data_IF_184757372543
#
_entry.id   IF_184757372543
#
_cell.length_a   1.000
_cell.length_b   1.000
_cell.length_c   1.000
_cell.angle_alpha   90.00
_cell.angle_beta   90.00
_cell.angle_gamma   90.00
#
_symmetry.space_group_name_H-M   'P 1'
#
loop_
_entity.id
_entity.type
_entity.pdbx_description
1 polymer ?
#
# COMPACT_ATOMS: atom_id res chain seq x y z
N UNK A 1 19.11 8.23 33.20
CA UNK A 1 18.45 9.00 31.53
C UNK A 1 17.33 7.77 31.09
N UNK A 2 15.69 8.75 31.02
CA UNK A 2 14.88 7.92 30.62
C UNK A 2 14.59 7.28 29.34
N UNK A 3 14.15 5.66 29.39
CA UNK A 3 15.30 4.85 28.72
C UNK A 3 13.53 5.11 27.58
N UNK A 4 12.94 6.67 27.49
CA UNK A 4 11.64 6.52 26.47
C UNK A 4 11.57 8.34 26.99
N UNK A 5 11.91 9.17 26.13
CA UNK A 5 12.03 10.73 26.44
C UNK A 5 10.46 11.13 25.81
N UNK A 6 10.32 10.33 24.82
CA UNK A 6 9.14 11.09 23.90
C UNK A 6 8.04 9.98 23.82
N UNK A 7 7.90 9.29 25.02
CA UNK A 7 6.62 8.28 24.90
C UNK A 7 4.92 9.01 24.56
N UNK A 8 4.62 10.16 24.99
CA UNK A 8 3.42 10.61 25.23
C UNK A 8 3.28 11.19 23.75
N UNK A 9 4.43 11.14 23.45
CA UNK A 9 4.49 12.00 21.55
C UNK A 9 4.10 11.29 20.93
N UNK A 10 5.14 9.70 20.71
CA UNK A 10 5.26 8.41 20.00
C UNK A 10 3.84 7.78 20.19
N UNK A 11 3.01 8.28 21.30
CA UNK A 11 1.99 6.88 21.70
C UNK A 11 0.69 8.02 20.79
N UNK A 12 0.43 9.06 20.54
CA UNK A 12 -0.59 10.41 19.93
C UNK A 12 -0.42 9.80 18.66
N UNK A 13 1.00 10.02 18.41
CA UNK A 13 1.36 10.00 16.49
C UNK A 13 0.91 8.40 16.37
N UNK A 14 1.35 6.98 16.64
CA UNK A 14 0.99 6.31 16.39
C UNK A 14 -0.21 5.91 15.90
N UNK A 15 -0.97 6.09 17.28
CA UNK A 15 -2.59 6.63 17.12
C UNK A 15 -3.19 7.12 15.66
N UNK A 16 -2.51 8.72 15.71
CA UNK A 16 -3.12 9.37 14.17
C UNK A 16 -2.76 8.15 13.03
N UNK A 17 -1.25 7.57 12.91
CA UNK A 17 -0.77 6.66 11.76
C UNK A 17 -1.82 5.77 11.83
N UNK A 18 -1.81 4.86 12.84
CA UNK A 18 -2.66 3.99 12.60
C UNK A 18 -3.91 3.99 12.12
N UNK A 19 -4.67 5.47 12.37
CA UNK A 19 -6.01 5.84 11.77
C UNK A 19 -6.18 5.97 10.44
N UNK A 20 -5.09 6.59 9.87
CA UNK A 20 -5.02 6.84 8.71
C UNK A 20 -4.66 5.76 7.73
N UNK A 21 -3.63 4.36 8.60
CA UNK A 21 -3.68 2.88 7.94
C UNK A 21 -4.02 2.40 7.55
N UNK A 22 -5.43 2.52 8.32
CA UNK A 22 -5.99 1.19 8.26
C UNK A 22 -7.55 1.36 6.80
N UNK A 23 -7.89 2.29 6.75
CA UNK A 23 -8.33 2.68 5.05
C UNK A 23 -7.53 2.53 4.09
N UNK A 24 -5.84 2.65 4.29
CA UNK A 24 -4.97 2.54 2.96
C UNK A 24 -4.63 0.89 2.94
N UNK A 25 -4.24 0.51 3.79
CA UNK A 25 -4.37 -1.09 3.99
C UNK A 25 -5.50 -1.87 3.29
N UNK A 26 -6.63 -1.25 3.52
CA UNK A 26 -7.78 -1.67 2.57
C UNK A 26 -7.31 -1.60 1.47
N UNK A 27 -7.23 -0.26 0.88
CA UNK A 27 -7.46 0.66 -0.33
C UNK A 27 -6.45 -0.17 -1.21
N UNK A 28 -5.09 -0.69 -0.61
CA UNK A 28 -4.24 -1.01 -1.69
C UNK A 28 -4.79 -2.71 -1.68
N UNK A 29 -4.92 -3.26 -0.92
CA UNK A 29 -5.26 -4.47 -1.19
C UNK A 29 -6.21 -5.28 -2.22
N UNK A 30 -7.39 -4.21 -2.11
CA UNK A 30 -8.37 -3.95 -3.14
C UNK A 30 -7.95 -3.73 -4.42
N UNK A 31 -7.26 -3.03 -4.73
CA UNK A 31 -7.05 -2.67 -5.82
C UNK A 31 -5.51 -3.16 -6.57
N UNK A 32 -5.04 -4.00 -5.39
CA UNK A 32 -4.04 -5.29 -6.04
C UNK A 32 -4.92 -6.60 -6.08
N UNK A 33 -5.89 -6.62 -6.23
CA UNK A 33 -7.15 -7.58 -6.48
C UNK A 33 -6.83 -8.50 -5.71
N UNK A 34 -6.79 -8.44 -4.28
CA UNK A 34 -6.61 -9.27 -3.36
C UNK A 34 -7.56 -8.74 -2.01
N UNK A 35 -8.07 -10.16 -1.34
CA UNK A 35 -8.46 -9.92 -0.26
C UNK A 35 -8.31 -8.63 0.71
N UNK A 36 -9.42 -8.07 1.18
CA UNK A 36 -8.99 -6.44 2.17
C UNK A 36 -8.08 -6.88 3.39
N UNK A 37 -8.67 -8.31 3.86
CA UNK A 37 -7.76 -8.97 5.53
C UNK A 37 -6.79 -8.89 5.06
N UNK A 38 -6.30 -9.21 3.65
CA UNK A 38 -4.53 -9.13 3.54
C UNK A 38 -3.45 -8.22 3.83
N UNK A 39 -4.49 -6.75 3.15
CA UNK A 39 -3.80 -5.71 3.23
C UNK A 39 -3.44 -4.93 4.45
N UNK A 40 -4.77 -5.48 5.53
CA UNK A 40 -4.38 -5.31 7.30
C UNK A 40 -3.32 -6.19 8.12
N UNK A 41 -3.53 -7.57 7.28
CA UNK A 41 -2.28 -8.24 7.91
C UNK A 41 -0.83 -7.65 7.52
N UNK A 42 -0.86 -7.61 6.39
CA UNK A 42 0.79 -6.96 5.61
C UNK A 42 1.00 -6.16 6.90
N UNK A 43 -0.10 -4.97 6.97
CA UNK A 43 0.22 -3.44 7.22
C UNK A 43 0.54 -3.94 9.12
N UNK A 44 -0.09 -5.16 9.84
CA UNK A 44 0.03 -5.32 11.10
C UNK A 44 1.41 -6.15 11.01
N UNK A 45 1.58 -6.88 10.64
CA UNK A 45 3.30 -7.68 10.09
C UNK A 45 4.35 -6.56 9.91
N UNK A 46 3.84 -6.13 9.04
CA UNK A 46 5.28 -4.94 8.44
C UNK A 46 4.93 -4.25 9.80
N UNK A 47 4.08 -3.41 10.28
CA UNK A 47 4.53 -2.18 11.53
C UNK A 47 5.04 -2.82 12.88
N UNK A 48 4.44 -4.16 12.80
CA UNK A 48 5.45 -4.66 14.36
C UNK A 48 6.65 -5.73 14.21
N UNK A 49 6.96 -6.03 12.85
CA UNK A 49 8.46 -6.35 12.97
C UNK A 49 9.16 -5.69 12.01
N UNK A 50 9.19 -4.73 11.24
CA UNK A 50 9.90 -3.72 10.66
C UNK A 50 10.27 -2.67 11.81
N UNK A 51 9.09 -2.28 12.50
CA UNK A 51 9.56 -0.79 13.29
C UNK A 51 10.11 -1.58 14.66
N UNK A 52 10.05 -2.92 14.97
CA UNK A 52 10.71 -3.46 15.98
C UNK A 52 12.75 -3.52 15.61
N UNK A 53 12.88 -3.61 14.51
CA UNK A 53 13.78 -4.16 14.19
C UNK A 53 14.59 -2.46 13.83
N UNK A 54 16.12 -1.99 13.95
CA UNK A 54 16.76 -0.83 13.37
C UNK A 54 16.64 -1.02 12.11
N UNK A 55 16.48 0.77 11.48
CA UNK A 55 16.90 1.26 10.34
C UNK A 55 16.15 2.62 10.64
N UNK A 56 15.10 3.16 10.20
CA UNK A 56 14.57 4.67 10.48
C UNK A 56 13.91 4.07 11.53
N UNK A 57 13.96 5.46 11.94
CA UNK A 57 13.19 5.91 13.52
C UNK A 57 12.08 6.71 13.42
N UNK A 58 11.55 7.16 11.82
CA UNK A 58 10.20 7.54 12.12
C UNK A 58 9.96 6.83 10.82
N UNK A 59 9.97 5.91 10.07
CA UNK A 59 9.31 5.03 8.81
C UNK A 59 8.49 3.99 9.35
N UNK A 60 7.44 3.79 8.66
CA UNK A 60 6.26 3.24 8.82
C UNK A 60 5.74 1.98 7.56
N UNK A 61 5.64 0.87 7.87
CA UNK A 61 6.59 -0.17 6.93
C UNK A 61 4.71 -0.74 7.08
N UNK A 62 4.05 -1.09 5.64
CA UNK A 62 2.49 -1.69 5.54
C UNK A 62 2.84 -2.21 3.94
N UNK A 63 1.47 -2.25 2.98
CA UNK A 63 1.59 -2.44 2.16
C UNK A 63 1.66 -1.64 1.28
N UNK A 64 2.40 -1.52 0.24
CA UNK A 64 2.89 -0.47 -0.94
C UNK A 64 2.36 -0.07 -1.76
N UNK A 65 1.80 0.99 -1.98
CA UNK A 65 1.17 1.58 -2.77
C UNK A 65 1.67 1.26 -4.57
N UNK A 66 2.91 1.67 -4.30
CA UNK A 66 3.79 1.60 -5.52
C UNK A 66 4.06 0.10 -5.96
N UNK A 67 3.60 -1.11 -4.80
CA UNK A 67 3.80 -2.66 -5.54
C UNK A 67 2.62 -2.75 -5.83
N UNK A 68 1.46 -2.11 -5.90
CA UNK A 68 -0.23 -2.86 -6.16
C UNK A 68 -0.30 -3.22 -7.49
N UNK A 69 0.26 -2.03 -8.61
CA UNK A 69 -0.07 -2.92 -10.08
C UNK A 69 1.02 -4.23 -10.24
N UNK A 70 2.09 -4.52 -9.29
CA UNK A 70 3.02 -5.83 -9.42
C UNK A 70 2.81 -6.62 -8.77
N UNK A 71 1.70 -6.64 -7.78
CA UNK A 71 0.92 -7.24 -6.77
C UNK A 71 -0.16 -7.96 -7.95
N UNK A 72 -0.76 -7.24 -8.43
CA UNK A 72 -2.33 -7.97 -8.89
C UNK A 72 -1.99 -8.12 -10.35
N UNK A 73 -0.33 -7.61 -10.98
CA UNK A 73 -0.31 -8.71 -11.98
C UNK A 73 0.36 -10.13 -11.48
N UNK A 74 0.96 -10.14 -10.61
CA UNK A 74 1.51 -11.27 -10.40
C UNK A 74 0.65 -12.40 -9.43
N UNK A 75 -0.52 -12.10 -8.83
CA UNK A 75 -1.85 -12.81 -8.68
C UNK A 75 -2.61 -13.44 -9.39
N UNK A 76 -2.46 -12.36 -10.77
CA UNK A 76 -3.07 -12.73 -12.03
C UNK A 76 -1.95 -13.95 -12.75
N UNK A 77 -1.32 -13.63 -12.30
CA UNK A 77 -0.31 -14.85 -13.35
C UNK A 77 -0.01 -15.95 -12.91
N UNK A 78 0.25 -15.69 -11.22
CA UNK A 78 1.18 -17.11 -10.74
C UNK A 78 0.01 -17.84 -9.47
N UNK A 79 -1.25 -16.62 -9.31
CA UNK A 79 -2.36 -17.16 -8.24
C UNK A 79 -1.97 -16.40 -6.76
N UNK A 80 -2.93 -16.16 -5.84
CA UNK A 80 -2.80 -15.78 -5.04
C UNK A 80 -1.80 -16.43 -3.44
N UNK A 81 -1.66 -17.77 -4.01
CA UNK A 81 -0.63 -18.86 -3.03
C UNK A 81 0.73 -18.30 -3.05
N UNK A 82 1.39 -18.27 -4.51
CA UNK A 82 2.47 -18.16 -5.08
C UNK A 82 2.37 -16.65 -4.46
N UNK A 83 1.94 -16.03 -4.04
CA UNK A 83 2.63 -14.23 -3.99
C UNK A 83 2.81 -14.31 -2.65
N UNK A 84 2.84 -14.84 -1.62
CA UNK A 84 3.11 -15.07 -0.33
C UNK A 84 4.75 -15.92 -0.67
N UNK A 85 4.87 -16.79 -1.70
CA UNK A 85 6.12 -17.23 -1.62
C UNK A 85 7.09 -16.38 -2.05
N UNK A 86 6.42 -15.94 -3.43
CA UNK A 86 7.20 -14.40 -4.41
C UNK A 86 7.83 -13.74 -3.20
N UNK A 87 6.53 -12.79 -2.18
CA UNK A 87 7.11 -12.06 -1.27
C UNK A 87 7.78 -12.08 -0.47
N UNK A 88 7.93 -13.52 0.47
CA UNK A 88 9.38 -14.75 1.23
C UNK A 88 10.15 -14.59 0.12
N UNK A 89 10.58 -15.21 -0.47
CA UNK A 89 11.90 -15.01 -1.49
C UNK A 89 12.29 -13.26 -1.64
N UNK A 90 11.21 -12.37 -2.43
CA UNK A 90 11.86 -11.64 -2.10
C UNK A 90 12.58 -10.39 -1.01
N UNK A 91 11.53 -11.55 0.42
CA UNK A 91 12.47 -10.46 1.47
C UNK A 91 13.67 -10.91 2.27
N UNK A 92 13.85 -12.46 1.49
CA UNK A 92 15.12 -13.32 1.82
C UNK A 92 16.38 -12.57 1.10
N UNK A 93 15.93 -12.25 -0.13
CA UNK A 93 17.04 -11.22 -1.19
C UNK A 93 17.18 -10.00 -0.30
N UNK A 94 16.28 -9.15 0.49
CA UNK A 94 16.52 -8.25 0.39
C UNK A 94 17.59 -8.28 1.96
N UNK A 95 17.06 -9.24 2.95
CA UNK A 95 17.77 -9.73 4.25
C UNK A 95 19.55 -9.91 3.57
N UNK A 96 19.75 -10.73 2.51
CA UNK A 96 20.62 -11.05 1.99
C UNK A 96 21.51 -9.59 1.39
N UNK A 97 21.15 -8.61 0.50
CA UNK A 97 21.07 -7.24 0.38
C UNK A 97 21.84 -6.52 1.38
N UNK A 98 21.06 -6.30 2.52
CA UNK A 98 21.55 -5.40 3.87
C UNK A 98 22.80 -6.32 4.21
N UNK A 99 22.53 -7.54 4.30
CA UNK A 99 23.75 -8.40 5.06
C UNK A 99 25.25 -8.30 4.11
N UNK A 100 24.89 -7.51 3.04
CA UNK A 100 26.20 -7.57 2.03
C UNK A 100 26.25 -6.03 1.50
N UNK A 101 25.59 -5.24 2.38
CA UNK A 101 26.32 -4.13 2.50
C UNK A 101 25.57 -3.28 1.27
N UNK A 102 24.44 -3.54 0.31
CA UNK A 102 24.35 -3.17 -0.85
C UNK A 102 23.25 -1.74 -0.60
N UNK A 103 22.77 -1.45 0.88
CA UNK A 103 22.01 -0.60 0.86
C UNK A 103 22.76 0.89 0.58
N UNK A 104 23.86 0.87 0.53
CA UNK A 104 24.73 1.96 0.17
C UNK A 104 24.32 2.81 -1.54
N UNK A 105 24.26 1.52 -2.09
CA UNK A 105 24.07 1.31 -3.79
C UNK A 105 22.58 2.60 -4.00
N UNK A 106 21.12 2.06 -3.45
CA UNK A 106 20.35 3.27 -3.00
C UNK A 106 20.62 4.70 -3.24
N UNK A 107 22.28 5.09 -2.39
CA UNK A 107 22.29 6.76 -2.93
C UNK A 107 22.71 7.29 -3.21
N UNK A 108 23.12 6.47 -4.53
CA UNK A 108 23.45 6.84 -5.84
C UNK A 108 22.36 7.16 -7.02
N UNK A 109 21.27 6.61 -6.36
CA UNK A 109 19.78 6.97 -7.53
C UNK A 109 20.00 8.27 -7.40
N UNK A 110 19.60 9.08 -8.86
CA UNK A 110 19.26 10.57 -8.79
C UNK A 110 17.95 10.57 -8.46
N UNK A 111 17.60 11.77 -7.76
CA UNK A 111 16.11 12.18 -7.48
C UNK A 111 15.48 12.06 -8.77
N UNK A 112 15.69 12.29 -10.04
CA UNK A 112 14.91 12.23 -11.38
C UNK A 112 14.83 11.05 -11.42
N UNK A 113 15.20 9.70 -10.99
CA UNK A 113 14.95 9.02 -11.02
C UNK A 113 13.46 8.11 -10.01
N UNK A 114 13.82 8.78 -8.99
CA UNK A 114 13.23 8.50 -7.61
C UNK A 114 11.18 9.81 -8.26
N UNK A 115 11.28 10.71 -8.92
CA UNK A 115 10.57 11.29 -9.25
C UNK A 115 9.67 10.94 -10.24
N UNK A 116 10.67 10.16 -11.16
CA UNK A 116 9.69 9.27 -12.15
C UNK A 116 8.99 8.04 -11.97
N UNK A 117 9.68 7.21 -10.79
CA UNK A 117 9.10 6.37 -10.37
C UNK A 117 7.72 6.26 -9.72
N UNK A 118 8.23 7.83 -8.80
CA UNK A 118 6.67 8.13 -7.85
C UNK A 118 5.63 8.15 -9.04
N UNK A 119 5.90 9.77 -10.05
CA UNK A 119 4.94 9.57 -11.01
C UNK A 119 4.14 8.71 -11.95
N UNK A 120 4.92 7.76 -12.35
CA UNK A 120 4.50 6.44 -12.80
C UNK A 120 3.60 5.89 -12.32
N UNK A 121 4.15 5.71 -10.92
CA UNK A 121 3.02 4.87 -10.03
C UNK A 121 1.44 5.62 -9.36
N UNK A 122 1.94 6.96 -9.48
CA UNK A 122 0.78 7.60 -9.07
C UNK A 122 -0.07 7.70 -10.27
N UNK A 123 0.11 7.71 -11.76
CA UNK A 123 -0.38 7.60 -12.87
C UNK A 123 -1.50 6.69 -12.75
N UNK A 124 -0.53 5.16 -12.77
CA UNK A 124 -1.45 3.88 -12.60
C UNK A 124 -2.26 4.08 -11.88
N UNK A 125 -2.03 4.03 -10.43
CA UNK A 125 -2.59 4.71 -9.15
C UNK A 125 -3.65 5.23 -9.98
N UNK A 126 -4.35 6.68 -10.20
CA UNK A 126 -5.13 7.54 -10.48
C UNK A 126 -5.95 6.55 -11.75
N UNK A 127 -5.54 5.75 -13.04
CA UNK A 127 -5.54 5.19 -13.97
C UNK A 127 -7.06 4.20 -13.35
N UNK A 128 -6.32 3.05 -12.19
CA UNK A 128 -6.73 2.13 -11.45
C UNK A 128 -7.81 2.39 -10.56
N UNK A 129 -7.87 4.03 -9.79
CA UNK A 129 -9.30 3.93 -9.16
C UNK A 129 -10.03 4.90 -9.74
N UNK A 130 -9.98 4.92 -11.46
CA UNK A 130 -11.14 5.49 -12.22
C UNK A 130 -11.90 4.54 -12.55
N UNK A 131 -11.59 3.54 -12.36
CA UNK A 131 -12.98 2.49 -12.40
C UNK A 131 -12.99 2.30 -11.15
N UNK A 132 -12.52 1.98 -10.31
CA UNK A 132 -13.20 1.87 -8.83
C UNK A 132 -13.92 2.68 -8.55
N UNK A 133 -13.78 4.27 -8.92
CA UNK A 133 -14.74 5.23 -8.59
C UNK A 133 -15.82 5.21 -9.09
N UNK A 134 -16.42 4.34 -10.36
CA UNK A 134 -17.25 3.85 -10.79
C UNK A 134 -17.64 2.84 -10.46
N UNK A 135 -17.79 2.11 -10.03
CA UNK A 135 -17.89 0.68 -9.64
C UNK A 135 -17.40 -0.19 -10.80
N UNK A 136 -16.40 0.04 -11.50
CA UNK A 136 -16.14 -0.79 -13.44
C UNK A 136 -15.02 -1.64 -13.05
N UNK A 137 -14.98 -2.50 -13.57
CA UNK A 137 -13.66 -3.65 -13.55
C UNK A 137 -12.96 -3.36 -14.47
N UNK A 138 -11.76 -2.77 -13.78
CA UNK A 138 -10.24 -2.38 -14.65
C UNK A 138 -9.71 -3.53 -15.42
N UNK A 139 -9.39 -3.60 -16.39
CA UNK A 139 -8.73 -4.22 -17.64
C UNK A 139 -7.70 -5.22 -16.85
N UNK A 140 -6.93 -4.72 -15.73
CA UNK A 140 -6.11 -5.10 -14.89
C UNK A 140 -4.69 -4.95 -15.32
N UNK A 141 -4.27 -4.37 -16.11
CA UNK A 141 -2.76 -3.97 -16.48
C UNK A 141 -3.07 -2.22 -16.79
N UNK A 142 -1.81 -1.88 -15.82
CA UNK A 142 -1.82 -0.21 -15.84
C UNK A 142 -1.96 0.56 -17.04
N UNK A 143 -1.18 -0.34 -18.33
CA UNK A 143 -0.90 0.45 -19.26
C UNK A 143 -2.49 0.28 -20.03
N UNK A 144 -3.27 -0.73 -19.60
CA UNK A 144 -4.83 -1.15 -20.54
C UNK A 144 -5.65 0.00 -19.43
N UNK A 145 -5.74 0.26 -18.21
CA UNK A 145 -6.28 0.99 -17.20
C UNK A 145 -5.81 2.01 -18.01
N UNK A 146 -5.29 2.57 -18.62
CA UNK A 146 -4.97 4.12 -19.03
C UNK A 146 -5.51 4.22 -20.67
N UNK A 147 -5.26 3.07 -21.43
CA UNK A 147 -5.79 2.83 -22.68
C UNK A 147 -7.20 2.92 -22.67
N UNK A 148 -7.99 2.39 -21.68
CA UNK A 148 -9.44 2.11 -22.14
C UNK A 148 -10.33 3.26 -21.54
N UNK A 149 -9.87 4.37 -20.57
CA UNK A 149 -10.66 4.90 -19.84
C UNK A 149 -11.80 5.85 -20.60
N UNK A 150 -11.53 5.83 -22.33
CA UNK A 150 -12.15 6.88 -22.89
C UNK A 150 -13.50 6.08 -22.89
N UNK A 151 -13.32 4.54 -22.81
CA UNK A 151 -14.70 3.56 -22.87
C UNK A 151 -15.21 3.86 -21.64
N UNK A 152 -14.48 4.11 -20.68
CA UNK A 152 -15.01 4.19 -19.41
C UNK A 152 -16.08 4.89 -19.01
N UNK A 153 -15.89 6.46 -19.69
CA UNK A 153 -16.56 7.12 -19.77
C UNK A 153 -18.09 7.34 -20.48
N UNK A 154 -18.04 5.78 -21.98
CA UNK A 154 -19.14 5.81 -21.94
C UNK A 154 -19.81 4.99 -21.43
N UNK A 155 -19.40 3.89 -20.65
CA UNK A 155 -19.76 2.79 -19.79
C UNK A 155 -20.44 3.66 -18.59
N UNK A 156 -19.90 4.65 -18.16
CA UNK A 156 -20.24 5.34 -16.58
C UNK A 156 -21.46 5.74 -17.13
N UNK A 157 -21.68 6.75 -17.73
CA UNK A 157 -22.74 7.48 -18.71
C UNK A 157 -24.24 7.05 -18.81
N UNK A 158 -24.06 5.65 -19.31
CA UNK A 158 -25.15 4.52 -19.45
C UNK A 158 -25.73 3.75 -18.13
N UNK A 159 -25.10 3.98 -17.28
CA UNK A 159 -25.19 3.13 -15.59
C UNK A 159 -26.09 3.93 -14.77
N UNK A 160 -26.91 3.66 -13.75
CA UNK A 160 -27.41 4.40 -12.93
C UNK A 160 -26.63 3.73 -11.73
N UNK A 161 -26.15 2.37 -11.68
CA UNK A 161 -25.14 2.25 -10.54
C UNK A 161 -23.82 2.92 -10.57
N UNK A 162 -23.05 2.72 -11.53
CA UNK A 162 -21.81 3.36 -11.79
C UNK A 162 -21.85 5.14 -11.79
N UNK A 163 -22.99 6.07 -11.89
CA UNK A 163 -23.38 7.15 -11.44
C UNK A 163 -23.63 7.45 -9.77
N UNK A 164 -23.83 6.40 -8.95
CA UNK A 164 -24.46 6.47 -8.00
C UNK A 164 -22.89 6.28 -7.38
N UNK A 165 -21.75 5.57 -7.51
CA UNK A 165 -20.70 5.00 -7.00
C UNK A 165 -19.90 6.08 -7.32
N UNK A 166 -19.99 6.58 -8.30
CA UNK A 166 -19.46 7.71 -8.90
C UNK A 166 -19.65 8.93 -7.90
N UNK A 167 -20.88 9.24 -7.49
CA UNK A 167 -21.35 10.79 -6.72
C UNK A 167 -20.97 9.98 -5.24
N UNK A 168 -20.91 8.86 -4.57
CA UNK A 168 -20.08 8.74 -3.67
C UNK A 168 -18.66 8.58 -3.55
N UNK A 169 -18.01 8.39 -5.14
CA UNK A 169 -16.85 8.85 -4.90
C UNK A 169 -16.30 10.27 -4.62
N UNK A 170 -16.37 11.08 -5.49
CA UNK A 170 -16.96 12.36 -5.76
C UNK A 170 -16.91 13.03 -4.07
N UNK A 171 -17.86 12.56 -3.38
CA UNK A 171 -18.36 13.14 -2.23
C UNK A 171 -17.45 12.65 -1.37
N UNK A 172 -16.19 11.63 -1.40
CA UNK A 172 -15.26 10.90 -0.67
C UNK A 172 -14.49 11.83 -1.02
N UNK A 173 -14.00 11.83 -1.90
CA UNK A 173 -12.87 13.71 -2.60
C UNK A 173 -13.33 14.52 -1.71
N UNK A 174 -14.34 15.13 -1.87
CA UNK A 174 -14.90 16.26 -0.94
C UNK A 174 -14.15 16.43 0.39
N UNK A 175 -14.97 15.19 1.27
CA UNK A 175 -14.31 15.00 2.43
C UNK A 175 -12.85 15.33 2.58
N UNK A 176 -12.18 14.85 1.99
CA UNK A 176 -10.94 14.34 2.03
C UNK A 176 -9.87 16.12 1.91
N UNK A 177 -10.84 16.56 1.04
CA UNK A 177 -10.38 18.22 0.58
C UNK A 177 -11.14 18.90 1.50
N UNK A 178 -12.07 19.21 2.34
CA UNK A 178 -12.78 19.82 2.78
C UNK A 178 -12.57 19.96 4.43
N UNK A 179 -12.19 18.70 4.64
CA UNK A 179 -12.55 18.27 6.03
C UNK A 179 -11.03 18.77 6.83
N UNK A 180 -10.43 19.09 6.38
CA UNK A 180 -8.44 19.66 6.70
C UNK A 180 -8.71 20.84 7.30
N UNK A 181 -10.32 21.43 6.65
CA UNK A 181 -10.59 22.95 6.12
C UNK A 181 -11.61 22.87 8.21
N UNK A 182 -11.90 21.93 8.51
CA UNK A 182 -12.84 22.14 9.79
C UNK A 182 -11.41 21.69 11.07
N UNK A 183 -11.18 22.63 11.34
CA UNK A 183 -9.74 22.70 12.10
C UNK A 183 -9.97 21.85 13.74
N UNK A 184 -11.48 21.72 14.07
CA UNK A 184 -11.90 21.01 15.31
C UNK A 184 -12.34 19.27 15.21
N UNK A 185 -12.89 19.18 14.20
CA UNK A 185 -12.86 17.60 13.76
C UNK A 185 -11.00 17.19 13.01
N UNK A 186 -10.76 17.61 12.25
CA UNK A 186 -9.47 17.72 11.67
C UNK A 186 -8.51 17.07 12.97
N UNK A 187 -8.38 17.13 14.21
CA UNK A 187 -7.64 17.30 15.14
C UNK A 187 -8.07 15.92 15.84
N UNK A 188 -9.33 15.25 15.97
CA UNK A 188 -9.80 14.84 16.61
C UNK A 188 -9.38 13.41 15.24
N UNK A 189 -10.73 13.45 14.40
CA UNK A 189 -10.50 12.89 13.17
C UNK A 189 -9.77 12.76 12.19
N UNK A 190 -8.80 11.94 11.48
CA UNK A 190 -8.10 11.71 10.12
C UNK A 190 -9.06 12.00 8.94
N UNK A 191 -8.51 12.68 8.10
CA UNK A 191 -10.28 13.03 6.71
C UNK A 191 -9.90 11.29 6.01
N UNK A 192 -8.85 10.91 5.99
CA UNK A 192 -9.19 9.35 5.45
C UNK A 192 -10.14 8.72 6.33
N UNK A 193 -10.21 8.62 7.76
CA UNK A 193 -11.41 7.90 8.26
C UNK A 193 -12.54 8.46 8.39
N UNK A 194 -12.63 10.00 8.42
CA UNK A 194 -13.84 10.36 8.73
C UNK A 194 -14.54 9.73 6.93
N UNK A 195 -13.92 10.29 5.75
CA UNK A 195 -14.72 10.07 4.56
C UNK A 195 -14.66 8.68 4.42
N UNK A 196 -14.43 7.59 4.92
CA UNK A 196 -14.65 6.22 4.94
C UNK A 196 -15.90 6.09 5.65
N UNK A 197 -15.99 6.95 7.16
CA UNK A 197 -17.00 6.72 7.58
C UNK A 197 -18.32 7.35 7.61
N UNK A 198 -18.54 8.34 6.87
CA UNK A 198 -19.18 9.24 6.22
C UNK A 198 -19.73 8.67 4.75
N UNK A 199 -18.91 7.88 3.74
CA UNK A 199 -19.17 7.26 2.92
C UNK A 199 -19.86 6.06 3.13
N UNK A 200 -19.58 5.33 4.32
CA UNK A 200 -20.16 3.60 4.83
C UNK A 200 -21.89 4.26 5.41
N UNK A 201 -21.83 5.02 6.18
CA UNK A 201 -23.06 5.44 6.77
C UNK A 201 -23.82 5.88 5.57
N UNK A 202 -23.73 6.91 4.62
CA UNK A 202 -24.42 7.94 3.65
C UNK A 202 -24.75 6.32 2.49
N UNK A 203 -24.32 5.38 2.34
CA UNK A 203 -24.68 3.77 1.66
C UNK A 203 -25.41 3.30 2.28
N UNK A 204 -25.01 2.91 3.94
CA UNK A 204 -25.88 2.52 4.53
C UNK A 204 -27.32 2.88 4.90
N UNK A 205 -27.54 4.09 4.90
CA UNK A 205 -29.11 4.97 5.19
C UNK A 205 -29.34 5.10 3.93
N UNK A 206 -28.94 5.17 2.87
CA UNK A 206 -29.99 5.52 1.86
C UNK A 206 -29.72 4.27 0.76
N UNK A 207 -29.55 2.73 1.29
CA UNK A 207 -29.36 1.67 0.84
C UNK A 207 -28.69 1.73 -0.74
N UNK A 208 -28.13 2.27 -0.81
CA UNK A 208 -27.02 1.92 -2.33
C UNK A 208 -26.44 1.17 -2.95
N UNK A 209 -27.20 0.90 -3.75
CA UNK A 209 -26.90 0.09 -4.84
C UNK A 209 -25.39 -0.42 -5.11
N UNK A 210 -24.39 0.27 -4.27
CA UNK A 210 -22.65 0.13 -4.50
C UNK A 210 -22.09 -0.87 -4.26
N UNK A 211 -21.06 -1.49 -4.56
CA UNK A 211 -19.95 -2.52 -4.18
C UNK A 211 -19.50 -2.34 -2.95
N UNK A 212 -19.52 -3.41 -2.13
CA UNK A 212 -19.36 -3.25 -0.84
C UNK A 212 -17.62 -4.13 -0.08
N UNK A 213 -17.05 -3.26 0.28
CA UNK A 213 -15.66 -4.59 0.71
C UNK A 213 -16.40 -5.16 1.98
N UNK A 214 -16.32 -6.55 2.08
CA UNK A 214 -16.48 -7.44 2.57
C UNK A 214 -15.38 -7.77 3.54
N UNK A 215 -15.27 -7.78 4.82
CA UNK A 215 -14.10 -8.09 5.48
C UNK A 215 -14.54 -9.77 6.77
N UNK A 216 -14.33 -10.71 6.19
CA UNK A 216 -14.53 -12.36 6.88
C UNK A 216 -14.27 -12.45 7.77
N UNK A 217 -12.81 -12.11 8.04
CA UNK A 217 -12.45 -12.25 9.32
C UNK A 217 -10.29 -12.40 8.96
N UNK A 218 -9.72 -11.87 9.82
CA UNK A 218 -8.48 -11.75 9.70
C UNK A 218 -7.74 -12.83 9.91
N UNK A 219 -8.02 -13.84 10.50
CA UNK A 219 -7.59 -15.39 11.14
C UNK A 219 -7.58 -16.42 9.43
N UNK A 220 -8.79 -16.27 9.25
CA UNK A 220 -9.14 -16.93 7.59
C UNK A 220 -8.61 -17.01 6.71
N UNK A 221 -7.85 -15.16 6.66
CA UNK A 221 -6.88 -15.01 5.45
C UNK A 221 -5.49 -15.61 5.55
N UNK A 222 -5.22 -15.69 6.97
CA UNK A 222 -3.56 -15.86 7.11
C UNK A 222 -3.62 -17.56 6.23
N UNK A 223 -2.75 -18.05 5.20
CA UNK A 223 -2.24 -19.13 4.47
C UNK A 223 -1.21 -18.94 4.14
N UNK A 224 -0.23 -19.65 4.87
CA UNK A 224 0.94 -20.48 4.84
C UNK A 224 1.14 -20.80 3.28
N UNK A 225 2.18 -20.02 2.44
CA UNK A 225 2.51 -20.83 1.36
C UNK A 225 2.45 -22.54 1.48
N UNK A 226 2.04 -22.90 0.68
CA UNK A 226 1.78 -24.48 0.50
C UNK A 226 3.25 -25.01 -0.30
N UNK A 227 3.45 -26.42 -0.31
CA UNK A 227 4.58 -26.65 -0.85
C UNK A 227 4.80 -26.90 -2.82
N UNK A 228 3.33 -26.75 -3.02
CA UNK A 228 3.36 -26.63 -4.36
C UNK A 228 3.10 -24.81 -4.94
N UNK A 229 3.05 -24.09 -3.79
CA UNK A 229 3.08 -22.54 -3.98
C UNK A 229 4.80 -22.06 -3.84
N UNK A 230 5.44 -22.85 -3.11
CA UNK A 230 7.04 -22.94 -2.74
C UNK A 230 8.05 -23.53 -3.98
N UNK A 231 7.54 -24.59 -5.03
CA UNK A 231 7.54 -24.93 -6.26
C UNK A 231 7.58 -24.33 -7.35
N UNK A 232 6.77 -23.17 -7.55
CA UNK A 232 6.90 -22.13 -8.33
C UNK A 232 7.96 -20.65 -8.29
N UNK A 233 9.08 -21.09 -7.02
CA UNK A 233 9.64 -20.47 -7.02
C UNK A 233 10.84 -21.18 -7.98
N UNK A 234 11.22 -22.45 -8.37
CA UNK A 234 11.90 -22.84 -9.54
C UNK A 234 12.01 -21.88 -10.95
N UNK A 235 10.61 -21.50 -10.91
CA UNK A 235 10.06 -20.83 -12.57
C UNK A 235 11.20 -19.92 -12.73
N UNK A 236 12.08 -19.87 -13.89
CA UNK A 236 12.64 -18.70 -14.53
C UNK A 236 12.16 -17.32 -14.19
N UNK A 237 10.73 -17.36 -14.87
CA UNK A 237 9.94 -16.32 -14.81
C UNK A 237 10.00 -15.78 -13.87
N UNK A 238 9.43 -16.23 -12.87
CA UNK A 238 9.56 -15.76 -11.50
C UNK A 238 10.42 -15.01 -10.97
N UNK A 239 11.44 -15.71 -10.59
CA UNK A 239 13.06 -15.10 -10.48
C UNK A 239 12.81 -13.51 -10.65
N UNK A 240 12.25 -13.11 -11.92
CA UNK A 240 12.44 -11.52 -12.12
C UNK A 240 11.53 -10.89 -11.65
N UNK A 241 10.25 -11.70 -10.99
CA UNK A 241 9.66 -11.27 -10.54
C UNK A 241 9.89 -10.91 -9.08
N UNK A 242 10.73 -11.59 -8.58
CA UNK A 242 10.80 -11.90 -7.31
C UNK A 242 11.89 -10.72 -7.11
N UNK A 243 13.16 -10.75 -8.01
CA UNK A 243 14.08 -9.38 -8.14
C UNK A 243 13.43 -8.06 -8.34
N UNK A 244 12.37 -7.95 -9.40
CA UNK A 244 11.13 -6.93 -9.35
C UNK A 244 11.18 -6.01 -7.96
N UNK A 245 10.17 -7.36 -7.54
CA UNK A 245 9.43 -7.09 -5.70
C UNK A 245 10.55 -6.60 -4.74
N UNK A 246 11.75 -7.25 -4.73
CA UNK A 246 13.61 -6.78 -3.94
C UNK A 246 13.47 -5.30 -4.08
N UNK A 247 14.05 -5.20 -5.78
CA UNK A 247 14.66 -4.04 -5.59
C UNK A 247 13.53 -2.62 -5.90
N UNK A 248 12.28 -3.20 -5.89
CA UNK A 248 11.28 -1.87 -5.79
C UNK A 248 10.72 -1.51 -4.63
N UNK A 249 10.66 -2.84 -3.89
CA UNK A 249 10.08 -2.88 -2.16
C UNK A 249 11.56 -2.10 -1.61
N UNK A 250 12.77 -2.39 -1.61
CA UNK A 250 13.60 -1.53 -1.22
C UNK A 250 14.23 -0.25 -1.61
N UNK A 251 13.90 -0.11 -3.35
CA UNK A 251 13.69 1.72 -3.57
C UNK A 251 13.04 2.42 -2.78
N UNK A 252 11.78 2.50 -2.17
CA UNK A 252 10.68 2.84 -2.33
C UNK A 252 11.18 2.82 -0.56
N UNK A 253 10.70 1.90 0.03
CA UNK A 253 11.88 2.22 1.85
C UNK A 253 12.38 3.05 1.92
N UNK A 254 13.77 3.03 0.77
CA UNK A 254 14.61 3.66 0.85
C UNK A 254 14.67 5.23 0.97
N UNK A 255 13.99 5.41 -0.19
CA UNK A 255 13.64 6.66 -0.37
C UNK A 255 12.43 7.63 0.48
N UNK A 256 11.28 6.86 0.68
CA UNK A 256 10.77 7.64 1.90
C UNK A 256 11.38 7.33 3.53
N UNK A 257 12.24 6.66 3.70
CA UNK A 257 13.22 6.86 4.88
C UNK A 257 14.63 7.89 4.30
N UNK A 258 15.07 8.26 3.64
CA UNK A 258 15.71 9.47 2.58
C UNK A 258 14.64 11.10 2.69
N UNK A 259 13.66 10.77 2.63
CA UNK A 259 12.87 11.54 2.35
C UNK A 259 12.36 12.21 3.58
N UNK A 260 12.14 11.59 4.62
CA UNK A 260 11.83 11.57 6.10
C UNK A 260 13.00 12.14 6.84
N UNK A 261 14.16 11.18 6.25
CA UNK A 261 15.26 12.06 7.52
C UNK A 261 15.42 13.45 6.73
N UNK A 262 15.12 14.23 5.88
CA UNK A 262 15.42 15.56 5.82
C UNK A 262 14.24 15.89 6.70
N UNK A 263 13.06 15.93 7.20
CA UNK A 263 12.10 16.75 8.41
C UNK A 263 12.40 16.53 9.51
N UNK A 264 13.52 15.98 9.80
CA UNK A 264 14.00 15.42 11.23
C UNK A 264 15.29 15.89 11.40
N UNK A 265 15.64 16.33 12.74
CA UNK A 265 17.33 16.76 13.01
C UNK A 265 18.05 15.23 13.91
N UNK A 266 17.31 14.27 14.25
CA UNK A 266 17.51 12.91 14.79
C UNK A 266 18.44 12.48 13.56
N UNK A 267 18.86 10.92 14.43
CA UNK A 267 19.55 9.77 14.03
C UNK A 267 19.25 9.65 12.70
N UNK A 268 20.16 9.51 11.17
CA UNK A 268 19.77 9.55 10.01
C UNK A 268 19.78 7.57 10.11
N UNK A 269 19.02 7.47 9.34
CA UNK A 269 18.42 6.17 8.45
C UNK A 269 19.91 5.38 8.05
N UNK A 270 19.60 4.18 9.07
CA UNK A 270 20.91 3.39 8.50
C UNK A 270 19.86 2.38 7.12
N UNK A 271 20.56 2.50 5.85
CA UNK A 271 20.13 1.82 4.89
C UNK A 271 19.87 0.45 4.91
N UNK A 272 21.62 -0.16 5.25
CA UNK A 272 21.77 -1.41 5.32
C UNK A 272 21.03 -2.51 6.43
N UNK A 273 21.01 -1.48 7.65
CA UNK A 273 19.82 -2.32 8.71
C UNK A 273 17.95 -2.05 8.19
N UNK A 274 17.68 -1.05 7.29
CA UNK A 274 16.46 -0.94 7.01
C UNK A 274 16.34 -2.05 6.09
N UNK A 275 16.85 -1.98 5.05
CA UNK A 275 17.12 -3.29 4.18
C UNK A 275 16.64 -4.80 4.67
N UNK A 276 17.54 -4.98 5.95
CA UNK A 276 17.42 -6.27 6.84
C UNK A 276 15.94 -6.14 7.32
N UNK A 277 15.42 -4.75 7.96
CA UNK A 277 14.43 -4.83 8.69
C UNK A 277 12.97 -4.93 7.68
N UNK A 278 12.82 -4.43 6.57
CA UNK A 278 11.91 -5.11 5.37
C UNK A 278 12.19 -6.40 5.08
N UNK A 279 13.43 -6.97 4.93
CA UNK A 279 12.96 -8.17 4.23
C UNK A 279 12.83 -9.07 5.36
N UNK A 280 12.94 -8.63 6.74
CA UNK A 280 12.16 -9.95 8.05
C UNK A 280 10.62 -9.54 8.22
N UNK A 281 9.89 -8.49 7.17
CA UNK A 281 9.11 -8.27 7.90
C UNK A 281 8.22 -8.94 6.20
N UNK A 282 8.83 -8.91 5.14
CA UNK A 282 8.41 -9.09 3.93
C UNK A 282 8.59 -11.22 4.11
#
# INVERSE_FOLDING_TARGET
>A
MKRFPYFRADFTASLVVFLVAVPLCVGVAVASGVPAELGLVTGIVGGLLTGLLPGSSLQVSGPAAGLTVLVFEAVKEYGLGALGALVLAAGLLQLAMGALKLGRWFRAISVAVVQGMLAGIGLVLIAGQLYALTDAKAPGSGLANIAHLPALTTDTAGSKTALCALAIGAGTIAVLVLWPRWRRAARILPAPLAAVALATVAVWALDLPVARVKVSGLLDAIQPPGPADLATLADVGVLGTVLAFALIASAESLFSAAAVDRLHNGPKTDYDKELIAQGAGN
#
